data_IF_656744171934
#
_entry.id   IF_656744171934
#
_cell.length_a   1.000
_cell.length_b   1.000
_cell.length_c   1.000
_cell.angle_alpha   90.00
_cell.angle_beta   90.00
_cell.angle_gamma   90.00
#
_symmetry.space_group_name_H-M   'P 1'
#
loop_
_entity.id
_entity.type
_entity.pdbx_description
1 polymer ?
#
# COMPACT_ATOMS: atom_id res chain seq x y z
N UNK A 1 -50.72 -20.76 -9.07
CA UNK A 1 -50.41 -19.67 -9.01
C UNK A 1 -48.95 -19.51 -8.41
N UNK A 2 -47.81 -18.99 -8.85
CA UNK A 2 -46.78 -18.47 -8.37
C UNK A 2 -46.69 -17.27 -7.03
N UNK A 3 -46.61 -16.88 -6.04
CA UNK A 3 -45.99 -15.75 -5.59
C UNK A 3 -44.68 -15.91 -5.32
N UNK A 4 -44.28 -14.57 -6.07
CA UNK A 4 -42.84 -13.93 -6.27
C UNK A 4 -42.11 -14.14 -5.16
N UNK A 5 -40.97 -14.71 -4.53
CA UNK A 5 -39.97 -13.98 -3.46
C UNK A 5 -38.97 -12.96 -4.62
N UNK A 6 -38.84 -12.08 -3.70
CA UNK A 6 -38.35 -10.77 -4.14
C UNK A 6 -37.36 -10.96 -3.12
N UNK A 7 -35.98 -11.19 -3.17
CA UNK A 7 -34.62 -10.91 -2.39
C UNK A 7 -34.19 -9.91 -2.78
N UNK A 8 -34.46 -8.28 -2.32
CA UNK A 8 -33.65 -7.56 -1.96
C UNK A 8 -32.54 -7.78 -1.35
N UNK A 9 -31.21 -7.72 -1.99
CA UNK A 9 -29.87 -7.52 -1.61
C UNK A 9 -29.07 -6.26 -1.90
N UNK A 10 -28.26 -6.24 -0.91
CA UNK A 10 -27.57 -4.81 -1.07
C UNK A 10 -27.47 -3.82 -0.92
N UNK A 11 -27.15 -2.87 -0.31
CA UNK A 11 -26.48 -1.52 -0.64
C UNK A 11 -27.23 -0.24 -0.83
N UNK A 12 -26.54 -0.02 0.75
CA UNK A 12 -27.06 1.88 0.85
C UNK A 12 -25.31 1.80 1.43
N UNK A 13 -24.29 2.29 0.94
CA UNK A 13 -23.01 2.92 1.41
C UNK A 13 -23.70 4.52 1.37
N UNK A 14 -24.11 4.51 2.52
CA UNK A 14 -24.11 6.06 3.40
C UNK A 14 -23.37 7.22 2.97
N UNK A 15 -22.75 7.47 1.67
CA UNK A 15 -22.10 8.72 1.44
C UNK A 15 -22.34 9.74 2.07
N UNK A 16 -22.35 10.06 3.41
CA UNK A 16 -22.47 11.71 3.92
C UNK A 16 -20.99 12.42 3.74
N UNK A 17 -21.12 12.95 2.81
CA UNK A 17 -20.20 14.19 2.55
C UNK A 17 -20.84 14.90 4.19
N UNK A 18 -19.99 15.34 5.02
CA UNK A 18 -20.04 16.45 6.20
C UNK A 18 -18.53 16.71 6.49
N UNK A 19 -18.27 17.97 5.92
CA UNK A 19 -17.27 18.32 6.56
C UNK A 19 -17.15 18.78 7.93
N UNK A 20 -16.15 18.39 8.36
CA UNK A 20 -15.62 18.38 9.70
C UNK A 20 -14.20 18.77 10.21
N UNK A 21 -13.94 19.83 9.99
CA UNK A 21 -12.57 20.44 10.53
C UNK A 21 -11.93 19.53 11.40
N UNK A 22 -11.06 19.02 11.63
CA UNK A 22 -10.36 17.63 12.35
C UNK A 22 -9.24 17.77 12.34
N UNK A 23 -8.11 18.49 13.31
CA UNK A 23 -6.68 17.79 13.48
C UNK A 23 -6.08 17.03 12.35
N UNK A 24 -5.58 16.49 11.50
CA UNK A 24 -4.79 15.84 10.54
C UNK A 24 -3.97 14.78 11.94
N UNK A 25 -4.64 14.15 12.09
CA UNK A 25 -3.70 13.04 12.84
C UNK A 25 -2.87 11.64 11.78
N UNK A 26 -1.43 12.49 11.56
CA UNK A 26 -0.64 11.64 11.10
C UNK A 26 -0.30 10.77 11.90
N UNK A 27 0.76 9.60 11.52
CA UNK A 27 0.60 8.91 12.39
C UNK A 27 1.91 8.97 12.70
N UNK A 28 2.41 9.06 14.07
CA UNK A 28 3.15 10.04 14.79
C UNK A 28 4.62 8.98 14.86
N UNK A 29 4.27 7.87 14.24
CA UNK A 29 5.54 7.04 14.49
C UNK A 29 6.40 7.03 12.99
N UNK A 30 8.06 6.48 13.07
CA UNK A 30 8.45 6.75 11.81
C UNK A 30 8.24 5.37 11.16
N UNK A 31 8.02 5.69 9.68
CA UNK A 31 7.29 4.65 8.84
C UNK A 31 8.66 3.23 9.02
N UNK A 32 8.39 2.23 8.84
CA UNK A 32 9.05 1.20 8.91
C UNK A 32 10.04 0.73 10.54
N UNK A 33 9.52 1.61 11.64
CA UNK A 33 9.91 1.11 13.12
C UNK A 33 8.28 -0.03 13.17
N UNK A 34 9.04 -0.86 14.43
CA UNK A 34 8.23 -1.52 15.27
C UNK A 34 7.01 -0.60 15.20
N UNK A 35 6.76 0.34 15.62
CA UNK A 35 5.80 1.51 16.20
C UNK A 35 4.99 1.29 15.26
N UNK A 36 5.16 1.18 14.34
CA UNK A 36 4.57 2.19 12.82
C UNK A 36 3.37 0.42 12.28
N UNK A 37 4.42 -0.77 12.88
CA UNK A 37 3.58 -1.64 12.18
C UNK A 37 2.29 -2.10 13.61
N UNK A 38 3.00 -1.43 14.75
CA UNK A 38 1.68 -2.15 15.88
C UNK A 38 0.47 -0.87 15.60
N UNK A 39 1.05 0.52 15.08
CA UNK A 39 -0.34 1.51 15.07
C UNK A 39 -0.99 1.11 13.67
N UNK A 40 -0.49 0.60 13.02
CA UNK A 40 -1.50 -0.17 11.68
C UNK A 40 -2.15 -1.24 12.13
N UNK A 41 -1.37 -2.05 12.59
CA UNK A 41 -2.30 -3.18 13.02
C UNK A 41 -3.14 -2.90 14.16
N UNK A 42 -2.98 -2.15 15.05
CA UNK A 42 -3.72 -1.35 15.88
C UNK A 42 -5.22 -0.80 15.32
N UNK A 43 -5.00 -0.28 14.45
CA UNK A 43 -5.92 0.13 13.61
C UNK A 43 -6.91 -0.60 12.68
N UNK A 44 -6.27 -1.89 12.07
CA UNK A 44 -7.21 -2.93 11.69
C UNK A 44 -7.77 -3.53 12.53
N UNK A 45 -7.05 -3.94 13.60
CA UNK A 45 -7.77 -4.74 14.43
C UNK A 45 -8.68 -3.68 15.50
N UNK A 46 -8.93 -2.54 15.29
CA UNK A 46 -9.97 -2.09 15.97
C UNK A 46 -11.12 -1.49 14.95
N UNK A 47 -11.05 -1.73 13.52
CA UNK A 47 -12.14 -2.13 12.60
C UNK A 47 -12.76 -3.20 13.13
N UNK A 48 -11.67 -4.49 12.82
CA UNK A 48 -12.58 -5.97 13.59
C UNK A 48 -13.08 -6.35 14.61
N UNK A 49 -12.85 -4.94 15.27
CA UNK A 49 -13.20 -5.29 16.97
C UNK A 49 -14.59 -4.64 17.31
N UNK A 50 -15.10 -3.37 16.58
CA UNK A 50 -16.09 -2.87 16.37
C UNK A 50 -17.16 -3.52 15.53
N UNK A 51 -16.56 -4.12 14.33
CA UNK A 51 -17.38 -5.48 13.69
C UNK A 51 -17.88 -6.51 14.72
N UNK A 52 -16.58 -7.02 15.55
CA UNK A 52 -17.48 -8.39 16.15
C UNK A 52 -18.28 -7.53 17.38
N UNK A 53 -18.15 -6.70 18.02
CA UNK A 53 -18.60 -6.12 19.10
C UNK A 53 -20.57 -5.90 18.80
N UNK A 54 -20.65 -5.04 17.41
CA UNK A 54 -21.66 -5.15 16.14
C UNK A 54 -22.80 -6.44 16.33
N UNK A 55 -21.94 -7.63 15.87
CA UNK A 55 -22.45 -8.96 15.59
C UNK A 55 -22.86 -9.59 16.81
N UNK A 56 -22.07 -9.21 17.93
CA UNK A 56 -22.20 -10.22 19.34
C UNK A 56 -23.36 -9.12 20.26
N UNK A 57 -23.81 -7.56 19.67
CA UNK A 57 -24.89 -7.39 20.20
C UNK A 57 -25.97 -7.59 19.76
N UNK A 58 -26.14 -8.09 18.10
CA UNK A 58 -27.12 -8.32 17.67
C UNK A 58 -27.63 -9.70 17.99
N UNK A 59 -26.41 -10.40 18.51
CA UNK A 59 -26.47 -11.73 19.26
C UNK A 59 -27.27 -12.22 20.63
N UNK A 60 -27.41 -11.20 21.14
CA UNK A 60 -27.67 -10.94 23.06
C UNK A 60 -29.02 -11.50 22.88
N UNK A 61 -29.64 -13.18 23.96
CA UNK A 61 -30.40 -13.43 23.93
C UNK A 61 -31.52 -12.49 25.07
N UNK A 62 -30.84 -11.30 25.25
CA UNK A 62 -31.86 -10.79 26.47
C UNK A 62 -32.77 -9.40 25.82
N UNK A 63 -33.62 -9.15 26.07
CA UNK A 63 -34.82 -8.23 25.90
C UNK A 63 -33.77 -6.63 26.25
N UNK A 64 -33.21 -6.35 25.39
CA UNK A 64 -32.61 -4.32 25.00
C UNK A 64 -31.54 -4.83 24.06
N UNK A 65 -32.40 -4.45 22.69
CA UNK A 65 -31.52 -4.45 21.73
C UNK A 65 -30.15 -3.38 22.16
N UNK A 66 -29.43 -2.70 20.77
CA UNK A 66 -28.63 -0.95 21.50
C UNK A 66 -29.26 -0.08 21.47
N UNK A 67 -28.89 0.77 22.70
CA UNK A 67 -29.65 2.32 22.64
C UNK A 67 -29.09 2.86 21.68
N UNK A 68 -29.92 3.76 21.51
CA UNK A 68 -29.73 5.01 20.58
C UNK A 68 -28.22 5.34 20.92
N UNK A 69 -27.84 5.51 22.32
CA UNK A 69 -26.54 6.32 22.44
C UNK A 69 -25.30 4.99 22.16
N UNK A 70 -25.51 3.77 22.42
CA UNK A 70 -24.69 2.81 22.09
C UNK A 70 -24.52 2.62 20.80
N UNK A 71 -25.32 2.58 19.34
CA UNK A 71 -25.25 3.17 18.38
C UNK A 71 -24.26 4.21 18.06
N UNK A 72 -24.88 5.46 18.23
CA UNK A 72 -24.33 6.72 17.80
C UNK A 72 -22.44 6.46 18.79
N UNK A 73 -22.22 5.70 19.68
CA UNK A 73 -20.98 5.89 20.11
C UNK A 73 -20.10 4.84 18.96
N UNK A 74 -21.08 3.68 18.28
CA UNK A 74 -20.21 2.84 17.26
C UNK A 74 -20.27 3.62 15.96
N UNK A 75 -21.46 4.36 15.32
CA UNK A 75 -21.69 5.32 14.02
C UNK A 75 -19.48 6.32 14.06
N UNK A 76 -19.90 6.83 15.61
CA UNK A 76 -18.74 7.75 15.66
C UNK A 76 -17.15 7.10 15.51
N UNK A 77 -16.97 6.47 16.31
CA UNK A 77 -16.26 5.27 15.95
C UNK A 77 -15.76 4.59 14.69
N UNK A 78 -16.54 4.20 14.28
CA UNK A 78 -16.29 3.81 12.76
C UNK A 78 -16.33 5.10 12.29
N UNK A 79 -16.98 6.42 11.76
CA UNK A 79 -16.51 7.17 10.96
C UNK A 79 -14.46 7.75 11.38
N UNK A 80 -14.47 8.00 12.78
CA UNK A 80 -13.24 8.26 13.08
C UNK A 80 -11.91 7.37 12.62
N UNK A 81 -12.60 5.68 12.57
CA UNK A 81 -11.37 4.81 11.65
C UNK A 81 -11.24 4.63 10.27
N UNK A 82 -12.67 5.37 9.55
CA UNK A 82 -12.56 5.14 7.64
C UNK A 82 -12.29 6.57 7.85
N UNK A 83 -12.56 7.51 8.33
CA UNK A 83 -11.75 9.11 8.38
C UNK A 83 -10.27 9.04 8.13
N UNK A 84 -9.66 8.14 9.27
CA UNK A 84 -8.22 7.88 9.48
C UNK A 84 -7.73 6.83 8.05
N UNK A 85 -8.45 5.85 7.81
CA UNK A 85 -8.25 5.14 6.90
C UNK A 85 -8.19 5.68 5.12
N UNK A 86 -8.46 6.94 5.01
CA UNK A 86 -8.94 7.60 4.21
C UNK A 86 -7.57 8.73 4.10
N UNK A 87 -7.47 9.12 5.20
CA UNK A 87 -5.92 9.97 5.44
C UNK A 87 -4.82 8.83 4.93
N UNK A 88 -4.65 7.52 5.80
CA UNK A 88 -3.72 6.89 4.82
C UNK A 88 -3.52 6.91 3.95
N UNK A 89 -4.98 6.47 3.10
CA UNK A 89 -4.56 6.19 1.36
C UNK A 89 -4.13 7.46 0.98
N UNK A 90 -4.28 8.25 0.99
CA UNK A 90 -3.90 9.13 0.60
C UNK A 90 -2.81 9.79 0.59
N UNK A 91 -2.19 9.73 2.01
CA UNK A 91 -0.42 9.64 2.13
C UNK A 91 0.05 9.22 1.23
N UNK A 92 1.11 10.18 0.53
CA UNK A 92 2.29 9.45 -0.43
C UNK A 92 3.02 8.59 0.48
N UNK A 93 3.27 7.45 0.38
CA UNK A 93 4.37 6.43 1.41
C UNK A 93 5.32 6.32 -0.02
N UNK A 94 6.71 6.87 0.12
CA UNK A 94 7.64 6.97 -0.80
C UNK A 94 8.34 5.73 -0.73
N UNK A 95 9.09 5.27 -1.92
CA UNK A 95 9.97 4.16 -1.90
C UNK A 95 10.64 4.21 -3.54
N UNK A 96 12.31 4.87 -2.84
CA UNK A 96 13.46 4.59 -3.69
C UNK A 96 14.00 3.37 -4.12
N UNK A 97 14.60 3.17 -5.18
CA UNK A 97 14.88 2.16 -5.90
C UNK A 97 16.52 2.61 -6.33
N UNK A 98 17.56 2.19 -6.09
CA UNK A 98 19.02 2.60 -6.88
C UNK A 98 19.85 0.75 -7.42
N UNK A 99 20.85 1.45 -8.19
CA UNK A 99 21.57 0.36 -9.03
C UNK A 99 23.00 0.66 -8.67
N UNK A 100 23.69 -0.06 -8.10
CA UNK A 100 24.83 0.43 -8.55
C UNK A 100 25.56 -0.51 -9.36
N UNK A 101 25.89 0.46 -10.74
CA UNK A 101 26.77 -0.57 -12.07
C UNK A 101 28.49 -1.01 -11.62
N UNK A 102 29.01 -0.52 -10.91
CA UNK A 102 30.05 -1.13 -10.43
C UNK A 102 30.11 -2.90 -9.83
N UNK A 103 29.05 -2.58 -8.77
CA UNK A 103 29.22 -4.00 -7.97
C UNK A 103 27.42 -4.61 -8.65
N UNK A 104 26.58 -4.48 -9.28
CA UNK A 104 25.80 -4.64 -9.89
C UNK A 104 24.45 -5.21 -9.32
N UNK A 105 24.45 -4.66 -7.39
CA UNK A 105 23.66 -4.57 -6.75
C UNK A 105 22.21 -3.56 -7.01
N UNK A 106 21.20 -4.17 -6.91
CA UNK A 106 19.88 -3.77 -6.64
C UNK A 106 19.32 -3.41 -5.09
N UNK A 107 19.21 -1.99 -4.87
CA UNK A 107 18.96 -1.26 -3.38
C UNK A 107 17.49 -0.95 -3.57
N UNK A 108 16.28 -0.54 -2.40
CA UNK A 108 15.39 -0.48 -2.15
C UNK A 108 15.10 -0.14 -0.79
N UNK A 109 14.53 1.23 -0.48
CA UNK A 109 13.87 1.29 0.54
C UNK A 109 12.34 2.25 0.45
N UNK A 110 11.43 1.97 1.04
CA UNK A 110 10.29 2.35 0.87
C UNK A 110 9.33 2.55 2.51
N UNK A 111 8.02 2.92 2.43
CA UNK A 111 6.98 3.20 3.47
C UNK A 111 7.40 4.89 3.83
N UNK A 112 8.28 5.54 3.35
CA UNK A 112 8.27 6.89 3.97
C UNK A 112 7.59 8.10 3.54
N UNK A 113 7.23 8.53 4.73
CA UNK A 113 6.12 10.04 4.17
C UNK A 113 7.10 10.86 3.28
N UNK A 114 8.05 10.78 3.23
CA UNK A 114 9.61 11.75 2.23
C UNK A 114 10.14 11.47 1.49
N UNK A 115 9.94 11.49 0.17
CA UNK A 115 10.73 11.47 -0.96
C UNK A 115 12.28 11.67 -0.70
N UNK A 116 12.43 12.31 0.00
CA UNK A 116 13.90 12.78 0.08
C UNK A 116 14.78 11.79 1.63
N UNK A 117 13.64 10.89 2.29
CA UNK A 117 13.90 9.76 3.21
C UNK A 117 13.95 8.66 2.83
N UNK A 118 13.17 7.92 1.44
CA UNK A 118 13.27 7.17 1.12
C UNK A 118 14.46 7.30 0.02
N UNK A 119 15.09 8.38 -0.65
CA UNK A 119 16.03 8.03 -1.60
C UNK A 119 17.43 7.99 -0.54
N UNK A 120 17.09 8.59 0.59
CA UNK A 120 18.67 9.06 2.06
C UNK A 120 18.63 7.52 2.13
N UNK A 121 17.80 6.90 2.53
CA UNK A 121 18.06 5.28 2.79
C UNK A 121 18.31 4.43 2.18
N UNK A 122 18.03 4.54 0.73
CA UNK A 122 18.09 3.84 -0.02
C UNK A 122 19.94 3.49 -0.72
N UNK A 123 20.34 4.80 -0.40
CA UNK A 123 21.46 5.29 -1.09
C UNK A 123 22.44 5.03 -0.08
N UNK A 124 21.91 4.74 1.50
CA UNK A 124 22.92 4.04 2.73
C UNK A 124 23.39 3.22 2.22
N UNK A 125 22.77 1.91 1.31
CA UNK A 125 23.06 0.76 1.20
C UNK A 125 24.06 0.81 -0.19
N UNK A 126 24.52 1.76 -0.59
CA UNK A 126 25.54 1.82 -1.69
C UNK A 126 26.71 1.36 -1.49
N UNK A 127 27.46 0.77 -2.13
CA UNK A 127 28.88 0.71 -1.43
C UNK A 127 30.27 1.20 -2.39
N UNK A 128 29.64 1.77 -3.83
CA UNK A 128 30.23 2.33 -4.82
C UNK A 128 29.56 3.91 -5.16
N UNK A 129 30.63 4.55 -5.71
CA UNK A 129 30.41 6.11 -6.01
C UNK A 129 29.75 6.13 -7.37
N UNK A 130 29.18 5.07 -7.71
CA UNK A 130 28.32 4.39 -9.16
C UNK A 130 26.97 3.82 -9.13
N UNK A 131 26.73 4.30 -7.93
CA UNK A 131 25.44 3.69 -7.34
C UNK A 131 24.58 5.27 -7.25
N UNK A 132 22.98 5.00 -8.37
CA UNK A 132 22.51 5.58 -8.59
C UNK A 132 20.89 5.48 -8.29
N UNK A 133 20.27 6.62 -7.82
CA UNK A 133 19.04 6.56 -7.74
C UNK A 133 18.45 6.06 -8.98
N UNK A 134 17.57 5.09 -9.18
CA UNK A 134 16.65 4.90 -10.88
C UNK A 134 15.70 5.52 -10.77
N UNK A 135 14.63 5.13 -9.49
CA UNK A 135 13.00 5.77 -9.41
C UNK A 135 12.80 5.90 -7.99
N UNK A 136 12.35 6.86 -7.62
CA UNK A 136 11.11 6.80 -6.74
C UNK A 136 9.79 6.90 -7.31
N UNK A 137 8.69 6.54 -6.03
CA UNK A 137 7.42 6.54 -6.86
C UNK A 137 6.86 6.07 -4.83
N UNK A 138 5.74 6.22 -5.04
CA UNK A 138 4.61 6.30 -3.75
C UNK A 138 2.93 5.89 -4.34
N UNK A 139 2.53 4.72 -3.15
CA UNK A 139 1.43 4.62 -3.54
C UNK A 139 1.14 3.76 -4.23
N UNK A 140 1.65 2.62 -4.79
CA UNK A 140 1.63 1.87 -6.08
C UNK A 140 2.84 0.91 -6.04
N UNK A 141 2.80 -0.36 -7.14
CA UNK A 141 3.81 -0.94 -7.08
C UNK A 141 5.26 -0.59 -8.57
N UNK A 142 5.75 -0.64 -7.98
CA UNK A 142 6.93 -0.75 -9.31
C UNK A 142 7.73 -2.82 -9.60
N UNK A 143 7.52 -2.66 -10.82
CA UNK A 143 8.48 -3.76 -11.46
C UNK A 143 9.89 -3.40 -11.94
N UNK A 144 10.93 -3.89 -11.95
CA UNK A 144 12.06 -3.71 -12.40
C UNK A 144 12.86 -4.49 -13.33
N UNK A 145 13.10 -4.44 -14.50
CA UNK A 145 13.53 -5.32 -15.57
C UNK A 145 14.96 -4.70 -16.15
N UNK A 146 16.04 -5.70 -16.37
CA UNK A 146 17.07 -5.47 -16.96
C UNK A 146 17.46 -6.61 -18.19
N UNK A 147 17.92 -6.01 -19.17
CA UNK A 147 18.47 -6.91 -20.45
C UNK A 147 19.36 -8.23 -19.84
N UNK A 148 19.33 -9.19 -20.03
CA UNK A 148 20.14 -10.37 -19.65
C UNK A 148 21.22 -10.19 -19.98
N UNK A 149 22.08 -9.45 -20.92
CA UNK A 149 23.18 -8.16 -20.92
C UNK A 149 23.98 -8.10 -20.06
N UNK A 150 22.67 -7.50 -18.33
CA UNK A 150 22.67 -6.66 -17.96
C UNK A 150 23.27 -5.53 -17.95
N UNK A 151 22.21 -4.58 -17.19
CA UNK A 151 22.36 -2.92 -17.52
C UNK A 151 23.68 -2.49 -17.40
N UNK A 152 24.05 -1.20 -18.05
CA UNK A 152 25.18 -0.82 -18.59
C UNK A 152 25.28 0.39 -17.93
N UNK A 153 23.67 1.30 -18.30
CA UNK A 153 23.42 2.72 -17.97
C UNK A 153 22.26 2.57 -16.93
N UNK A 154 21.89 3.42 -16.86
CA UNK A 154 20.25 4.14 -16.03
C UNK A 154 19.10 3.55 -16.77
N UNK A 155 19.97 3.82 -18.24
CA UNK A 155 18.41 3.78 -19.54
C UNK A 155 18.09 2.52 -19.86
N UNK A 156 19.26 1.31 -19.36
CA UNK A 156 19.16 -0.17 -19.55
C UNK A 156 18.13 -0.85 -18.42
N UNK A 157 17.77 -0.08 -17.19
CA UNK A 157 16.81 -0.34 -16.33
C UNK A 157 15.43 0.23 -16.66
N UNK A 158 14.52 -1.00 -16.76
CA UNK A 158 13.23 -0.22 -16.80
C UNK A 158 11.96 -0.46 -15.79
N UNK A 159 12.06 0.65 -15.63
CA UNK A 159 10.39 0.75 -14.14
C UNK A 159 9.85 0.97 -14.62
N UNK A 160 8.80 0.22 -14.56
CA UNK A 160 6.77 0.22 -14.62
C UNK A 160 6.33 0.41 -13.35
N UNK A 161 5.00 1.23 -13.43
CA UNK A 161 4.61 1.81 -11.86
C UNK A 161 3.54 1.15 -12.03
N UNK A 162 2.87 0.47 -11.61
CA UNK A 162 1.23 0.03 -11.68
C UNK A 162 0.53 -0.30 -10.55
N UNK A 163 -1.00 0.16 -9.94
CA UNK A 163 -1.44 -0.86 -8.92
C UNK A 163 -1.93 -1.96 -8.66
N UNK A 164 -1.97 -2.45 -9.79
CA UNK A 164 -1.86 -4.05 -9.80
C UNK A 164 0.02 -4.52 -9.89
N UNK A 165 0.57 -5.30 -8.99
CA UNK A 165 1.81 -6.01 -9.74
C UNK A 165 1.90 -6.56 -10.84
N UNK A 166 0.97 -7.21 -11.04
CA UNK A 166 1.23 -8.27 -12.09
C UNK A 166 1.33 -6.78 -13.90
N UNK A 167 0.49 -5.86 -13.65
CA UNK A 167 0.52 -4.99 -14.84
C UNK A 167 2.05 -4.26 -14.61
N UNK A 168 2.21 -3.92 -13.46
CA UNK A 168 3.40 -3.40 -13.58
C UNK A 168 4.54 -4.54 -14.16
N UNK A 169 4.82 -5.51 -13.40
CA UNK A 169 5.36 -6.37 -14.67
C UNK A 169 5.29 -6.22 -15.84
N UNK A 170 3.97 -6.57 -16.28
CA UNK A 170 4.24 -6.75 -17.66
C UNK A 170 4.85 -5.60 -18.15
N UNK A 171 3.97 -4.48 -18.00
CA UNK A 171 4.49 -2.86 -18.44
C UNK A 171 6.25 -3.00 -18.82
N UNK A 172 6.92 -3.14 -17.46
CA UNK A 172 8.39 -3.21 -17.85
C UNK A 172 8.95 -4.30 -18.23
N UNK A 173 8.56 -5.50 -18.52
CA UNK A 173 9.33 -6.82 -19.67
C UNK A 173 8.88 -6.39 -20.87
N UNK A 174 7.85 -5.80 -20.98
CA UNK A 174 7.24 -4.72 -22.40
C UNK A 174 8.25 -4.07 -23.03
N UNK A 175 8.24 -3.19 -22.08
CA UNK A 175 9.52 -2.20 -22.47
C UNK A 175 10.68 -2.39 -22.60
N UNK A 176 11.28 -3.33 -21.75
CA UNK A 176 12.39 -3.90 -22.00
C UNK A 176 12.95 -4.78 -23.24
N UNK A 177 11.09 -5.52 -23.55
CA UNK A 177 11.81 -6.52 -24.45
C UNK A 177 11.61 -5.59 -26.18
N UNK A 178 10.85 -4.49 -26.10
CA UNK A 178 10.56 -3.65 -27.40
C UNK A 178 12.05 -2.86 -28.22
N UNK A 179 12.63 -2.59 -26.53
CA UNK A 179 14.33 -2.58 -26.86
C UNK A 179 15.51 -3.26 -27.39
N UNK A 180 15.70 -4.89 -26.40
CA UNK A 180 16.23 -5.59 -26.41
C UNK A 180 15.85 -7.56 -27.41
N UNK A 181 14.64 -7.18 -27.59
CA UNK A 181 13.83 -8.26 -28.32
C UNK A 181 13.16 -9.56 -27.32
N UNK A 182 12.04 -9.49 -27.56
CA UNK A 182 11.75 -10.73 -26.68
C UNK A 182 12.21 -12.01 -26.26
N UNK A 183 12.22 -12.27 -24.97
CA UNK A 183 13.37 -13.40 -24.01
C UNK A 183 14.43 -12.60 -23.94
N UNK A 184 15.06 -11.05 -24.19
CA UNK A 184 15.87 -11.26 -23.50
C UNK A 184 16.21 -10.33 -22.74
N UNK A 185 15.15 -10.45 -21.52
CA UNK A 185 15.31 -9.53 -20.72
C UNK A 185 14.29 -10.18 -19.60
N UNK A 186 14.97 -9.88 -18.11
CA UNK A 186 14.91 -10.78 -16.71
C UNK A 186 14.61 -9.39 -15.73
N UNK A 187 13.24 -9.67 -14.69
CA UNK A 187 13.56 -8.79 -13.57
C UNK A 187 14.37 -8.98 -12.99
N UNK A 188 14.63 -8.10 -12.09
CA UNK A 188 15.20 -7.94 -11.21
C UNK A 188 15.62 -9.41 -10.16
N UNK A 189 16.09 -9.80 -9.48
CA UNK A 189 15.96 -11.03 -8.33
C UNK A 189 15.01 -10.88 -7.49
N UNK A 190 14.35 -9.58 -7.08
CA UNK A 190 13.10 -10.05 -5.91
C UNK A 190 12.06 -10.46 -7.05
N UNK A 191 11.45 -11.83 -6.32
CA UNK A 191 10.58 -12.83 -6.80
C UNK A 191 9.18 -11.94 -6.87
N UNK A 192 8.92 -10.43 -6.17
CA UNK A 192 7.91 -9.66 -6.58
C UNK A 192 7.64 -8.04 -6.71
N UNK A 193 7.28 -7.48 -7.55
CA UNK A 193 7.55 -6.27 -7.92
C UNK A 193 7.42 -5.89 -6.04
N UNK A 194 8.04 -3.89 -6.42
CA UNK A 194 8.14 -3.53 -5.21
C UNK A 194 7.31 -2.49 -5.18
N UNK A 195 6.65 -2.72 -4.02
CA UNK A 195 4.83 -2.10 -3.56
C UNK A 195 5.51 -0.94 -2.28
N UNK A 196 4.53 -0.07 -2.72
CA UNK A 196 4.74 0.80 -1.45
C UNK A 196 3.50 1.80 -0.90
N UNK A 197 2.63 2.03 -0.01
CA UNK A 197 1.58 2.63 0.65
C UNK A 197 0.76 1.69 1.57
N UNK A 198 -0.49 2.63 2.11
CA UNK A 198 -1.13 2.42 2.57
C UNK A 198 -1.77 0.90 2.66
N UNK A 199 -2.57 0.42 1.54
CA UNK A 199 -3.38 -0.79 0.85
C UNK A 199 -1.65 -1.47 0.29
N UNK A 200 -0.23 -1.20 0.14
CA UNK A 200 0.60 -1.85 -0.27
C UNK A 200 1.40 -2.58 0.49
N UNK A 201 1.26 -2.29 2.04
CA UNK A 201 1.98 -2.83 3.15
C UNK A 201 3.27 -3.53 2.69
N UNK A 202 4.32 -2.67 2.81
CA UNK A 202 5.37 -3.21 2.00
C UNK A 202 6.44 -4.76 3.61
N UNK A 203 5.39 -5.32 4.07
CA UNK A 203 4.95 -5.72 5.24
C UNK A 203 3.76 -6.68 5.07
N UNK A 204 3.06 -7.38 4.06
CA UNK A 204 1.87 -8.37 4.01
C UNK A 204 2.79 -9.37 4.05
N UNK A 205 2.70 -10.06 4.91
CA UNK A 205 2.95 -11.07 5.40
C UNK A 205 2.14 -12.25 4.43
N UNK A 206 2.68 -12.76 3.89
CA UNK A 206 2.28 -14.30 3.69
C UNK A 206 2.11 -15.22 4.74
#
# INVERSE_FOLDING_TARGET
MKQTMMNTAAGVLAAVLLGSAGLAYANPYPVGSQQWHNYNGAMQSEADRIQRERNATRQQPINRGPTAAEIRAWEQREAKVQAEIAELRRTPFYMAIAYDFDTRQSMWSGGYISEHRAVEETLKQCSSSNCRVIRTFANTCAAVVEPDSRAKSAADIFVALDKDDRQAAAKAMHSCEAQHGAGNCSYWQVRKPLCTGYDYSIYGQH
#
